data_IF_179519306632
#
_entry.id   IF_179519306632
#
_cell.length_a   1.000
_cell.length_b   1.000
_cell.length_c   1.000
_cell.angle_alpha   90.00
_cell.angle_beta   90.00
_cell.angle_gamma   90.00
#
_symmetry.space_group_name_H-M   'P 1'
#
loop_
_entity.id
_entity.type
_entity.pdbx_description
1 polymer ?
#
# COMPACT_ATOMS: atom_id res chain seq x y z
N UNK A 1 -11.98 12.08 -3.30
CA UNK A 1 -10.82 11.93 -4.08
C UNK A 1 -9.98 13.60 -3.58
N UNK A 2 -8.77 13.60 -3.09
CA UNK A 2 -7.97 14.76 -2.57
C UNK A 2 -6.94 14.89 -3.17
N UNK A 3 -5.87 16.04 -3.49
CA UNK A 3 -4.74 15.89 -4.74
C UNK A 3 -3.79 15.83 -3.40
N UNK A 4 -2.59 15.10 -3.91
CA UNK A 4 -1.42 15.12 -3.01
C UNK A 4 -0.62 16.25 -2.92
N UNK A 5 -0.57 17.31 -2.23
CA UNK A 5 -0.03 18.71 -2.01
C UNK A 5 1.61 18.28 -1.44
N UNK A 6 2.42 18.02 -3.07
CA UNK A 6 3.76 18.36 -2.17
C UNK A 6 4.47 19.21 -3.10
N UNK A 7 5.82 19.68 -2.24
CA UNK A 7 6.56 20.68 -2.64
C UNK A 7 7.85 20.37 -3.80
N UNK A 8 7.72 19.04 -3.35
CA UNK A 8 8.49 18.08 -4.92
C UNK A 8 8.15 18.39 -5.92
N UNK A 9 8.73 18.54 -7.22
CA UNK A 9 7.88 18.86 -8.27
C UNK A 9 8.47 17.08 -9.22
N UNK A 10 8.54 16.53 -8.54
CA UNK A 10 8.43 14.69 -8.88
C UNK A 10 7.38 13.77 -9.46
N UNK A 11 6.43 14.29 -8.65
CA UNK A 11 4.93 13.85 -8.80
C UNK A 11 3.71 14.54 -8.52
N UNK A 12 2.85 14.08 -9.02
CA UNK A 12 1.20 14.85 -9.41
C UNK A 12 0.44 13.34 -8.50
N UNK A 13 -0.31 13.70 -7.77
CA UNK A 13 -0.71 12.52 -7.44
C UNK A 13 -2.76 12.86 -6.63
N UNK A 14 -3.22 11.71 -6.43
CA UNK A 14 -4.28 11.75 -5.50
C UNK A 14 -4.32 10.61 -4.56
N UNK A 15 -5.06 10.90 -3.37
CA UNK A 15 -5.48 9.77 -2.30
C UNK A 15 -6.91 10.14 -2.27
N UNK A 16 -7.58 8.68 -2.37
CA UNK A 16 -9.14 8.69 -1.84
C UNK A 16 -9.34 7.59 -0.99
N UNK A 17 -9.88 7.41 -0.21
CA UNK A 17 -10.79 6.65 0.33
C UNK A 17 -11.75 6.19 1.10
N UNK A 18 -12.93 5.20 0.97
CA UNK A 18 -14.13 5.00 1.24
C UNK A 18 -14.12 3.90 1.58
N UNK A 19 -15.29 4.03 2.62
CA UNK A 19 -16.13 2.72 3.14
C UNK A 19 -16.46 1.62 2.52
N UNK A 20 -17.16 1.79 1.32
CA UNK A 20 -17.89 0.75 0.46
C UNK A 20 -18.68 0.36 1.08
N UNK A 21 -19.19 -0.93 1.26
CA UNK A 21 -20.33 -1.49 1.96
C UNK A 21 -19.59 -2.12 3.32
N UNK A 22 -19.06 -2.20 4.40
CA UNK A 22 -18.66 -2.07 5.31
C UNK A 22 -18.80 -0.82 6.18
N UNK A 23 -18.98 -1.93 7.52
CA UNK A 23 -19.49 -0.93 8.42
C UNK A 23 -18.60 0.19 9.07
N UNK A 24 -17.22 -0.30 8.62
CA UNK A 24 -16.45 0.94 9.17
C UNK A 24 -15.33 0.55 8.02
N UNK A 25 -14.42 1.95 7.90
CA UNK A 25 -13.29 1.74 7.01
C UNK A 25 -12.27 2.02 7.78
N UNK A 26 -11.99 0.77 7.60
CA UNK A 26 -10.33 0.34 8.27
C UNK A 26 -9.29 0.64 7.73
N UNK A 27 -9.23 1.25 6.19
CA UNK A 27 -8.02 1.24 5.52
C UNK A 27 -7.70 2.76 6.17
N UNK A 28 -6.45 3.17 5.93
CA UNK A 28 -5.49 4.51 6.26
C UNK A 28 -4.89 4.57 4.90
N UNK A 29 -4.58 5.95 4.31
CA UNK A 29 -3.89 6.27 3.65
C UNK A 29 -3.08 7.73 4.10
N UNK A 30 -1.84 8.10 3.91
CA UNK A 30 -1.08 9.00 4.59
C UNK A 30 -0.28 9.14 3.33
N UNK A 31 0.54 10.43 3.30
CA UNK A 31 1.72 11.23 2.37
C UNK A 31 2.47 11.98 3.11
N UNK A 32 3.79 12.37 2.66
CA UNK A 32 4.61 13.42 3.23
C UNK A 32 5.68 13.24 2.66
N UNK A 33 5.73 14.98 2.43
CA UNK A 33 7.56 15.28 1.64
C UNK A 33 8.13 15.17 3.03
N UNK A 34 9.19 14.49 2.40
CA UNK A 34 10.58 14.32 3.48
C UNK A 34 11.54 14.30 2.82
N UNK A 35 12.85 14.58 3.88
CA UNK A 35 14.06 14.48 2.95
C UNK A 35 15.05 13.82 2.25
N UNK A 36 13.99 12.47 1.86
CA UNK A 36 14.59 11.78 1.16
C UNK A 36 13.55 10.86 0.01
N UNK A 37 12.56 12.22 -0.11
CA UNK A 37 11.33 12.01 -1.00
C UNK A 37 10.22 12.15 -0.65
N UNK A 38 9.22 11.93 -1.47
CA UNK A 38 7.97 12.11 -1.74
C UNK A 38 7.42 10.77 -0.85
N UNK A 39 6.89 10.65 0.44
CA UNK A 39 6.25 9.20 0.61
C UNK A 39 4.76 9.22 0.42
N UNK A 40 4.24 8.09 0.21
CA UNK A 40 2.81 7.39 -0.14
C UNK A 40 2.63 5.92 0.61
N UNK A 41 2.14 6.01 1.79
CA UNK A 41 1.60 5.17 2.70
C UNK A 41 -0.23 4.37 2.45
N UNK A 42 -0.09 3.56 2.14
CA UNK A 42 -1.73 2.89 1.98
C UNK A 42 -1.85 1.43 3.40
N UNK A 43 -2.40 1.13 3.69
CA UNK A 43 -2.69 0.53 5.23
C UNK A 43 -4.11 -0.36 5.51
N UNK A 44 -4.01 -1.72 4.97
CA UNK A 44 -5.47 -1.85 4.78
C UNK A 44 -5.52 -2.83 6.65
N UNK A 45 -6.56 -2.55 7.50
CA UNK A 45 -6.90 -2.76 8.58
C UNK A 45 -7.67 -3.52 9.09
N UNK A 46 -7.13 -4.94 9.95
CA UNK A 46 -7.86 -6.15 9.65
C UNK A 46 -7.95 -5.95 11.54
N UNK A 47 -8.89 -7.25 11.70
CA UNK A 47 -8.99 -7.00 13.89
C UNK A 47 -10.38 -7.63 13.93
N UNK A 48 -11.39 -6.43 13.38
CA UNK A 48 -12.77 -6.22 13.51
C UNK A 48 -12.91 -5.17 14.28
N UNK A 49 -13.95 -4.07 13.81
CA UNK A 49 -14.40 -3.16 14.71
C UNK A 49 -13.36 -2.09 14.29
N UNK A 50 -13.30 -1.13 15.47
CA UNK A 50 -12.31 -0.38 16.02
C UNK A 50 -11.31 -0.74 15.77
N UNK A 51 -10.68 -2.01 16.06
CA UNK A 51 -8.88 -2.54 16.06
C UNK A 51 -7.89 -2.48 15.33
N UNK A 52 -8.62 -2.66 13.54
CA UNK A 52 -8.33 -2.86 12.33
C UNK A 52 -8.04 -1.17 12.12
N UNK A 53 -8.95 -0.12 12.32
CA UNK A 53 -8.52 1.31 11.98
C UNK A 53 -7.64 1.78 13.04
N UNK A 54 -7.70 1.43 14.44
CA UNK A 54 -6.62 1.96 15.05
C UNK A 54 -5.20 0.91 14.61
N UNK A 55 -4.84 -0.12 14.21
CA UNK A 55 -3.63 -0.63 13.89
C UNK A 55 -3.20 0.10 12.07
N UNK A 56 -4.37 0.25 11.22
CA UNK A 56 -3.76 1.13 9.81
C UNK A 56 -3.35 2.49 9.92
N UNK A 57 -4.10 3.68 11.21
CA UNK A 57 -3.91 3.98 11.56
C UNK A 57 -2.35 4.66 11.88
N UNK A 58 -2.35 3.96 12.99
CA UNK A 58 -0.52 4.05 14.50
C UNK A 58 0.41 3.50 13.18
N UNK A 59 0.02 2.32 12.02
CA UNK A 59 1.21 2.32 11.34
C UNK A 59 1.21 3.19 10.08
N UNK A 60 0.77 3.75 9.67
CA UNK A 60 0.61 5.02 8.78
C UNK A 60 1.78 6.23 9.78
N UNK A 61 0.95 6.12 10.64
CA UNK A 61 1.18 7.52 11.20
C UNK A 61 3.00 7.15 11.52
N UNK A 62 3.12 6.31 12.55
CA UNK A 62 4.65 5.87 12.64
C UNK A 62 5.68 5.45 11.74
N UNK A 63 4.83 5.25 10.40
CA UNK A 63 6.03 5.20 9.15
C UNK A 63 6.14 6.80 8.60
N UNK A 64 5.57 7.79 8.51
CA UNK A 64 5.32 9.06 8.31
C UNK A 64 6.20 9.58 9.17
N UNK A 65 6.19 9.47 10.35
CA UNK A 65 7.23 10.32 11.38
C UNK A 65 8.68 9.89 10.92
N UNK A 66 9.00 8.42 11.09
CA UNK A 66 10.03 7.54 11.03
C UNK A 66 10.48 8.33 9.44
N UNK A 67 10.35 8.12 8.51
CA UNK A 67 10.54 9.04 7.05
C UNK A 67 11.02 10.42 7.33
N UNK A 68 9.82 10.99 7.85
CA UNK A 68 10.41 12.60 7.88
C UNK A 68 11.35 13.01 8.67
N UNK A 69 11.68 12.06 10.04
CA UNK A 69 12.31 12.45 10.48
C UNK A 69 14.59 11.63 10.01
N UNK A 70 14.55 11.02 8.96
CA UNK A 70 15.14 10.79 8.44
C UNK A 70 16.54 12.19 7.58
N UNK A 71 17.69 11.86 7.37
CA UNK A 71 18.28 12.66 7.27
C UNK A 71 18.75 12.49 5.83
N UNK A 72 19.17 13.61 4.83
CA UNK A 72 19.22 13.55 3.01
C UNK A 72 20.49 12.92 3.36
N UNK A 73 21.29 12.15 4.00
CA UNK A 73 22.61 11.38 3.79
C UNK A 73 22.10 10.00 4.40
N UNK A 74 21.13 9.64 4.77
CA UNK A 74 20.72 8.89 5.04
C UNK A 74 20.27 7.55 3.99
N UNK A 75 20.39 6.31 4.06
CA UNK A 75 19.96 5.48 3.01
C UNK A 75 18.19 5.19 2.75
N UNK A 76 17.52 5.83 1.97
CA UNK A 76 15.82 5.90 1.93
C UNK A 76 15.87 4.50 2.27
N UNK A 77 16.14 3.22 1.41
CA UNK A 77 16.04 2.03 1.86
C UNK A 77 15.68 1.37 3.50
N UNK A 78 16.87 1.91 3.63
CA UNK A 78 17.15 0.85 5.28
C UNK A 78 16.53 2.18 5.98
N UNK A 79 16.26 3.64 6.05
CA UNK A 79 14.76 4.40 6.85
C UNK A 79 13.48 3.27 6.37
N UNK A 80 13.34 3.19 5.05
CA UNK A 80 11.71 2.63 5.05
C UNK A 80 11.70 1.47 5.72
N UNK A 81 12.57 0.39 5.55
CA UNK A 81 12.73 -0.86 6.66
C UNK A 81 12.77 -0.83 7.93
N UNK A 82 13.41 0.78 8.50
CA UNK A 82 12.88 0.71 9.78
C UNK A 82 11.54 1.11 10.32
N UNK A 83 11.29 2.20 9.60
CA UNK A 83 9.61 2.76 9.45
C UNK A 83 8.93 1.51 9.52
N UNK A 84 8.68 0.91 8.62
CA UNK A 84 8.12 -0.54 8.44
C UNK A 84 8.01 -1.36 10.00
N UNK A 85 9.18 -1.56 10.45
CA UNK A 85 9.79 -2.61 12.02
C UNK A 85 9.26 -1.47 12.99
N UNK A 86 9.73 -0.53 13.19
CA UNK A 86 8.89 0.72 14.66
C UNK A 86 7.26 0.59 13.98
N UNK A 87 7.02 0.39 13.23
CA UNK A 87 5.42 0.47 12.90
C UNK A 87 4.87 -1.15 13.34
N UNK A 88 5.29 -1.87 13.42
CA UNK A 88 5.10 -3.15 13.99
C UNK A 88 5.17 -3.06 15.36
N UNK A 89 6.50 -2.76 16.02
CA UNK A 89 6.72 -2.50 16.88
C UNK A 89 5.66 -1.84 18.32
N UNK A 90 5.05 -0.89 17.01
CA UNK A 90 4.36 0.09 18.10
C UNK A 90 3.07 -0.82 18.58
N UNK A 91 2.77 -1.53 17.28
CA UNK A 91 1.25 -2.34 17.48
C UNK A 91 1.28 -3.84 18.41
N UNK A 92 2.56 -3.77 18.35
CA UNK A 92 3.30 -5.13 19.27
C UNK A 92 2.79 -4.49 21.00
N UNK A 93 3.29 -3.62 21.01
CA UNK A 93 3.50 -2.67 22.58
C UNK A 93 1.85 -2.39 22.77
N UNK A 94 1.07 -2.19 21.84
CA UNK A 94 -0.14 -1.76 22.08
C UNK A 94 -1.21 -2.86 22.62
N UNK A 95 -0.85 -4.05 21.62
CA UNK A 95 -1.63 -5.15 21.47
C UNK A 95 -1.10 -5.88 23.42
N UNK A 96 -0.48 -5.48 23.67
CA UNK A 96 0.34 -6.00 24.81
C UNK A 96 -0.45 -5.26 26.42
N UNK A 97 -0.09 -3.74 25.76
CA UNK A 97 -1.00 -3.01 27.11
C UNK A 97 -2.62 -3.25 26.93
N UNK A 98 -2.98 -4.00 26.01
CA UNK A 98 -4.47 -3.67 26.02
C UNK A 98 -4.97 -4.87 25.14
N UNK A 99 -5.41 -6.26 26.16
CA UNK A 99 -5.32 -7.89 25.31
C UNK A 99 -6.75 -7.38 24.70
N UNK A 100 -7.24 -6.76 24.83
CA UNK A 100 -9.19 -6.83 23.84
C UNK A 100 -8.60 -6.23 22.14
N UNK A 101 -7.32 -5.83 22.09
CA UNK A 101 -6.60 -5.60 20.83
C UNK A 101 -6.26 -6.75 20.20
N UNK A 102 -6.08 -8.19 20.86
CA UNK A 102 -5.45 -9.15 20.44
C UNK A 102 -6.05 -9.34 18.89
N UNK A 103 -5.12 -9.98 17.79
CA UNK A 103 -6.13 -10.21 16.30
C UNK A 103 -5.74 -8.65 16.04
N UNK A 104 -5.69 -7.23 16.44
CA UNK A 104 -5.53 -6.51 15.62
C UNK A 104 -4.27 -6.63 14.65
N UNK A 105 -4.23 -5.94 13.18
CA UNK A 105 -2.68 -5.62 12.44
C UNK A 105 -3.34 -5.33 11.18
N UNK A 106 -2.25 -4.81 10.28
CA UNK A 106 -3.18 -4.33 9.15
C UNK A 106 -1.21 -4.92 7.69
N UNK A 107 -2.19 -4.69 6.78
CA UNK A 107 -1.01 -4.30 5.91
C UNK A 107 -0.29 -3.37 5.83
N UNK A 108 0.36 -3.33 5.20
CA UNK A 108 1.69 -1.88 4.74
C UNK A 108 1.90 -1.90 3.03
N UNK A 109 1.88 -0.88 2.20
CA UNK A 109 2.17 -0.34 1.37
C UNK A 109 3.09 1.07 1.13
N UNK A 110 4.00 0.81 1.31
CA UNK A 110 4.87 1.93 1.23
C UNK A 110 5.93 2.66 -0.43
N UNK A 111 5.64 3.85 -0.73
CA UNK A 111 6.19 4.21 -1.86
C UNK A 111 6.92 5.38 -1.62
N UNK A 112 8.56 4.96 -1.93
CA UNK A 112 9.39 6.43 -1.75
C UNK A 112 9.81 6.60 -2.77
N UNK A 113 9.50 8.38 -3.62
CA UNK A 113 9.66 8.54 -4.86
C UNK A 113 10.69 9.79 -4.30
N UNK A 114 12.24 9.30 -4.89
CA UNK A 114 12.59 10.54 -5.17
C UNK A 114 13.58 10.82 -7.05
N UNK A 115 14.34 11.34 -7.08
CA UNK A 115 14.94 11.90 -7.86
C UNK A 115 15.15 10.55 -9.03
N UNK A 116 15.91 9.65 -8.27
CA UNK A 116 16.73 8.86 -8.95
C UNK A 116 16.13 7.38 -8.84
N UNK A 117 15.20 7.22 -8.03
CA UNK A 117 14.35 6.19 -8.05
C UNK A 117 12.56 5.84 -7.31
N UNK A 118 12.24 5.11 -7.24
CA UNK A 118 10.72 4.56 -6.72
C UNK A 118 11.48 3.51 -5.59
N UNK A 119 11.05 3.72 -4.59
CA UNK A 119 11.38 1.87 -3.15
C UNK A 119 10.00 1.77 -3.09
N UNK A 120 9.70 0.72 -3.31
CA UNK A 120 8.16 -0.02 -2.62
C UNK A 120 8.43 -0.80 -1.58
N UNK A 121 7.83 -0.65 -0.56
CA UNK A 121 7.70 -1.47 0.61
C UNK A 121 6.80 -2.29 1.10
N UNK A 122 6.40 -3.24 1.22
CA UNK A 122 4.62 -4.08 1.56
C UNK A 122 5.15 -5.11 2.58
N UNK A 123 3.84 -5.41 3.08
CA UNK A 123 3.64 -6.51 4.08
C UNK A 123 2.01 -6.72 4.17
N UNK A 124 1.74 -7.98 3.76
CA UNK A 124 0.44 -8.58 3.49
C UNK A 124 0.14 -8.48 1.74
N UNK A 125 -1.03 -8.07 1.49
CA UNK A 125 -2.26 -8.22 -0.09
C UNK A 125 -2.18 -6.81 -0.30
N UNK A 126 -2.28 -5.68 0.33
CA UNK A 126 -2.40 -4.30 -0.33
C UNK A 126 -1.19 -4.40 -1.58
N UNK A 127 -1.31 -3.86 -2.39
CA UNK A 127 -0.44 -3.79 -3.89
C UNK A 127 -0.07 -2.50 -4.34
N UNK A 128 1.56 -2.56 -4.53
CA UNK A 128 2.10 -1.13 -5.55
C UNK A 128 2.31 -1.74 -7.02
N UNK A 129 1.93 -1.01 -7.87
CA UNK A 129 1.91 -1.14 -9.14
C UNK A 129 2.55 -0.40 -10.05
N UNK A 130 3.48 -0.80 -10.77
CA UNK A 130 4.07 0.55 -11.74
C UNK A 130 3.66 0.68 -13.20
N UNK A 131 3.20 1.56 -13.98
CA UNK A 131 2.68 1.58 -15.51
C UNK A 131 3.74 2.35 -16.15
N UNK A 132 4.08 2.05 -17.58
CA UNK A 132 4.89 2.42 -18.34
C UNK A 132 4.43 2.89 -19.66
N UNK A 133 3.37 3.59 -20.18
CA UNK A 133 2.95 3.76 -21.64
C UNK A 133 1.77 2.75 -21.60
N UNK A 134 1.08 2.69 -21.11
CA UNK A 134 -0.02 1.88 -20.67
C UNK A 134 -0.11 0.22 -20.13
N UNK A 135 1.36 0.08 -19.59
CA UNK A 135 1.62 -1.45 -19.72
C UNK A 135 2.16 -1.41 -18.00
N UNK A 136 1.51 -2.69 -17.22
CA UNK A 136 2.43 -2.89 -15.84
C UNK A 136 3.75 -3.39 -16.09
N UNK A 137 4.27 -2.47 -15.26
CA UNK A 137 6.07 -2.70 -15.61
C UNK A 137 5.84 -3.43 -14.07
N UNK A 138 5.42 -2.99 -13.02
CA UNK A 138 5.50 -3.87 -11.78
C UNK A 138 4.69 -4.28 -11.21
N UNK A 139 4.29 -5.19 -9.82
CA UNK A 139 3.57 -5.38 -9.00
C UNK A 139 3.90 -5.89 -7.99
N UNK A 140 3.60 -5.43 -6.84
CA UNK A 140 4.17 -6.18 -5.33
C UNK A 140 3.65 -7.53 -5.30
N UNK A 141 3.91 -8.65 -5.13
CA UNK A 141 3.72 -9.80 -4.86
C UNK A 141 3.07 -10.35 -3.41
N UNK A 142 1.71 -11.10 -3.31
CA UNK A 142 0.77 -10.56 -2.01
C UNK A 142 1.61 -11.81 -0.97
N UNK A 143 1.43 -11.27 -0.25
CA UNK A 143 1.59 -12.12 1.12
C UNK A 143 0.00 -12.98 1.72
N UNK A 144 -0.18 -14.17 0.97
CA UNK A 144 -1.67 -14.32 1.06
C UNK A 144 -1.49 -16.53 0.87
N UNK A 145 -2.25 -17.08 1.45
CA UNK A 145 -1.88 -18.71 1.09
C UNK A 145 -2.10 -18.88 -0.37
N UNK A 146 -2.96 -18.01 -0.97
CA UNK A 146 -3.72 -18.38 -2.47
C UNK A 146 -2.61 -17.73 -3.28
N UNK A 147 -1.80 -16.73 -3.40
CA UNK A 147 -0.83 -16.57 -4.22
C UNK A 147 0.14 -16.95 -4.12
N UNK A 148 0.90 -17.67 -2.55
CA UNK A 148 1.75 -18.96 -2.83
C UNK A 148 1.28 -19.89 -3.97
N UNK A 149 0.33 -20.37 -3.48
CA UNK A 149 -0.28 -21.38 -4.51
C UNK A 149 0.09 -20.89 -6.15
N UNK A 150 0.30 -19.87 -6.29
CA UNK A 150 0.06 -19.12 -7.69
C UNK A 150 1.24 -19.14 -8.09
N UNK A 151 2.27 -18.79 -6.69
CA UNK A 151 3.49 -18.69 -7.37
C UNK A 151 4.54 -20.36 -7.60
N UNK A 152 4.07 -21.10 -7.15
CA UNK A 152 4.22 -22.18 -7.15
C UNK A 152 3.04 -22.89 -8.34
N UNK A 153 3.05 -22.35 -9.18
CA UNK A 153 2.07 -22.86 -10.57
C UNK A 153 0.79 -23.79 -9.92
N UNK A 154 0.25 -24.39 -9.15
CA UNK A 154 -0.64 -24.68 -8.74
C UNK A 154 -1.76 -23.80 -8.84
N UNK A 155 -2.12 -22.92 -8.71
CA UNK A 155 -3.61 -21.94 -9.38
C UNK A 155 -2.81 -21.36 -9.97
N UNK A 156 -3.68 -20.28 -11.00
CA UNK A 156 -3.28 -19.11 -11.49
C UNK A 156 -4.63 -17.99 -10.73
N UNK A 157 -3.80 -16.98 -11.56
CA UNK A 157 -3.84 -15.15 -10.56
C UNK A 157 -5.61 -15.58 -10.24
N UNK A 158 -6.32 -15.43 -11.77
CA UNK A 158 -7.98 -15.02 -11.74
C UNK A 158 -8.34 -16.56 -10.30
N UNK A 159 -7.71 -17.55 -10.50
CA UNK A 159 -8.32 -18.73 -9.46
C UNK A 159 -8.21 -18.12 -8.33
N UNK A 160 -6.74 -17.64 -7.71
CA UNK A 160 -6.67 -17.15 -6.79
C UNK A 160 -7.37 -15.34 -5.86
N UNK A 161 -7.53 -15.00 -7.18
CA UNK A 161 -8.69 -13.85 -6.92
C UNK A 161 -10.24 -14.26 -6.55
N UNK A 162 -10.76 -15.36 -7.06
CA UNK A 162 -11.69 -16.00 -6.80
C UNK A 162 -11.88 -17.12 -6.07
N UNK A 163 -11.09 -17.19 -5.15
CA UNK A 163 -10.95 -18.18 -4.00
C UNK A 163 -11.72 -18.01 -2.84
N UNK A 164 -12.61 -18.83 -2.32
CA UNK A 164 -12.57 -18.16 -0.97
C UNK A 164 -11.86 -17.89 0.29
N UNK A 165 -10.80 -18.58 -0.02
CA UNK A 165 -9.65 -17.82 0.72
C UNK A 165 -8.51 -17.07 -0.11
N UNK A 166 -9.56 -16.10 -0.54
CA UNK A 166 -8.51 -15.01 -1.21
C UNK A 166 -7.89 -14.01 0.19
N UNK A 167 -8.53 -13.81 1.26
CA UNK A 167 -8.53 -12.91 2.28
C UNK A 167 -7.56 -13.34 3.43
N UNK A 168 -7.02 -14.66 3.42
CA UNK A 168 -6.30 -15.39 3.61
C UNK A 168 -4.62 -14.88 3.79
N UNK A 169 -4.05 -13.76 4.67
CA UNK A 169 -2.82 -13.19 4.70
C UNK A 169 -2.15 -13.75 5.24
N UNK A 170 -0.66 -14.09 4.58
CA UNK A 170 0.32 -15.11 5.64
C UNK A 170 1.14 -13.98 6.31
N UNK A 171 1.14 -12.73 6.08
CA UNK A 171 1.89 -11.92 6.63
C UNK A 171 1.14 -10.74 7.18
N UNK A 172 1.40 -9.56 8.27
CA UNK A 172 0.72 -8.21 8.45
C UNK A 172 1.61 -7.63 9.51
N UNK A 173 1.50 -6.39 9.78
CA UNK A 173 2.12 -5.85 11.20
C UNK A 173 0.89 -6.21 12.54
N UNK A 174 2.01 -5.94 13.20
CA UNK A 174 1.10 -6.32 14.53
C UNK A 174 0.60 -8.17 14.86
N UNK A 175 1.20 -8.87 13.97
CA UNK A 175 0.88 -10.36 13.96
C UNK A 175 1.89 -11.07 15.04
N UNK A 176 3.24 -10.82 14.09
CA UNK A 176 4.42 -11.31 15.08
C UNK A 176 5.31 -10.31 15.22
N UNK A 177 6.40 -10.26 16.17
CA UNK A 177 7.02 -9.00 16.30
C UNK A 177 8.45 -9.38 15.16
N UNK A 178 8.79 -10.48 14.78
CA UNK A 178 9.83 -10.62 13.73
C UNK A 178 9.08 -10.64 12.44
N UNK A 179 8.41 -9.32 11.55
CA UNK A 179 8.42 -8.80 10.79
C UNK A 179 9.37 -8.09 9.83
N UNK A 180 9.85 -8.90 8.61
CA UNK A 180 10.91 -8.43 6.87
C UNK A 180 9.54 -7.61 6.25
N UNK A 181 9.63 -6.40 5.77
CA UNK A 181 8.82 -6.08 4.69
C UNK A 181 9.71 -6.43 3.35
N UNK A 182 8.83 -6.83 2.26
CA UNK A 182 9.66 -6.65 0.80
C UNK A 182 9.84 -5.47 0.54
N UNK A 183 11.09 -5.46 0.19
CA UNK A 183 11.53 -3.72 -0.33
C UNK A 183 12.05 -4.16 -1.74
N UNK A 184 11.48 -3.09 -2.49
CA UNK A 184 12.27 -3.52 -4.04
C UNK A 184 12.32 -2.23 -4.60
N UNK A 185 13.80 -1.51 -5.23
CA UNK A 185 14.06 -0.27 -5.50
C UNK A 185 14.02 -0.79 -7.04
N UNK A 186 13.24 -0.07 -7.61
CA UNK A 186 12.41 0.43 -9.02
C UNK A 186 12.65 1.58 -9.84
N UNK A 187 13.44 1.42 -10.97
CA UNK A 187 13.98 2.12 -11.88
C UNK A 187 12.50 3.12 -12.23
N UNK A 188 11.79 4.06 -12.43
CA UNK A 188 11.26 5.01 -13.20
C UNK A 188 11.55 5.84 -13.93
N UNK A 189 10.83 6.40 -15.26
CA UNK A 189 10.74 7.18 -16.54
C UNK A 189 9.89 8.12 -15.78
N UNK A 190 10.34 9.92 -16.63
CA UNK A 190 8.89 10.40 -16.45
C UNK A 190 7.35 9.96 -17.22
N UNK A 191 6.32 9.89 -16.40
CA UNK A 191 5.42 9.71 -17.25
C UNK A 191 5.01 8.47 -16.48
N UNK A 192 5.72 7.78 -15.56
CA UNK A 192 5.37 6.12 -15.07
C UNK A 192 4.28 6.45 -13.99
N UNK A 193 3.16 5.87 -13.87
CA UNK A 193 2.57 5.81 -12.84
C UNK A 193 2.53 5.42 -12.01
N UNK A 194 2.58 5.24 -11.03
CA UNK A 194 2.65 4.35 -9.79
C UNK A 194 0.68 4.24 -9.18
N UNK A 195 -0.05 3.35 -8.46
CA UNK A 195 -0.65 3.02 -7.99
C UNK A 195 -0.77 2.03 -6.64
N UNK A 196 -1.44 2.55 -5.54
CA UNK A 196 -1.10 1.71 -4.06
C UNK A 196 -2.78 1.21 -3.87
N UNK A 197 -3.29 0.33 -3.91
CA UNK A 197 -4.33 0.17 -3.19
C UNK A 197 -4.40 -1.01 -2.60
N UNK A 198 -5.23 -1.39 -1.56
CA UNK A 198 -5.78 -2.43 -1.17
C UNK A 198 -6.69 -3.35 -1.56
N UNK A 199 -7.31 -4.61 -1.42
CA UNK A 199 -7.90 -5.56 -1.78
C UNK A 199 -9.28 -5.30 -2.14
N UNK A 200 -9.64 -4.22 -1.47
CA UNK A 200 -11.52 -3.35 -1.74
C UNK A 200 -10.98 -2.94 -3.24
N UNK A 201 -9.74 -2.80 -3.93
CA UNK A 201 -10.15 -2.50 -5.59
C UNK A 201 -9.50 -3.58 -6.39
N UNK A 202 -8.26 -4.21 -5.80
CA UNK A 202 -7.80 -5.31 -7.01
C UNK A 202 -8.89 -6.54 -6.66
N UNK A 203 -9.48 -6.72 -6.03
CA UNK A 203 -10.01 -7.91 -5.23
C UNK A 203 -11.14 -7.84 -6.57
N UNK A 204 -11.78 -6.79 -6.70
CA UNK A 204 -12.95 -6.28 -7.38
C UNK A 204 -13.25 -6.53 -9.35
N UNK A 205 -11.68 -6.70 -9.70
CA UNK A 205 -11.63 -6.62 -11.19
C UNK A 205 -10.46 -7.46 -11.28
N UNK A 206 -10.41 -8.48 -12.39
CA UNK A 206 -9.70 -8.79 -13.15
C UNK A 206 -8.44 -7.78 -13.23
N UNK A 207 -7.03 -8.58 -13.31
CA UNK A 207 -6.12 -7.25 -13.24
C UNK A 207 -5.89 -6.49 -14.64
N UNK A 208 -6.34 -6.89 -15.75
CA UNK A 208 -6.48 -6.26 -16.94
C UNK A 208 -7.21 -5.39 -17.12
N UNK A 209 -8.24 -5.05 -16.38
CA UNK A 209 -9.43 -4.47 -16.59
C UNK A 209 -9.11 -2.74 -15.59
N UNK A 210 -8.06 -3.54 -14.29
CA UNK A 210 -7.79 -2.77 -13.62
C UNK A 210 -6.99 -1.84 -14.57
N UNK A 211 -5.87 -2.49 -15.37
CA UNK A 211 -4.54 -1.86 -16.32
C UNK A 211 -5.24 -0.77 -17.14
N UNK A 212 -6.53 -1.31 -17.94
CA UNK A 212 -7.02 -0.80 -18.93
C UNK A 212 -7.38 0.77 -17.92
N UNK A 213 -7.91 0.61 -16.94
CA UNK A 213 -8.63 1.91 -16.09
C UNK A 213 -7.84 2.87 -16.43
N UNK A 214 -6.75 2.36 -15.53
CA UNK A 214 -5.38 3.13 -15.40
C UNK A 214 -4.32 3.94 -16.43
N UNK A 215 -4.94 2.77 -17.49
CA UNK A 215 -4.11 3.46 -18.96
C UNK A 215 -5.01 4.48 -19.49
N UNK A 216 -6.15 3.83 -19.56
CA UNK A 216 -7.35 4.83 -20.27
C UNK A 216 -7.05 6.46 -19.42
N UNK A 217 -7.09 6.39 -18.80
CA UNK A 217 -7.23 7.68 -17.75
C UNK A 217 -6.25 8.53 -18.15
N UNK A 218 -6.57 9.26 -19.50
CA UNK A 218 -5.77 10.58 -19.85
C UNK A 218 -6.82 11.48 -18.73
N UNK A 219 -6.26 11.93 -17.53
CA UNK A 219 -5.95 13.19 -16.90
C UNK A 219 -5.37 14.11 -17.89
N UNK A 220 -6.01 15.38 -18.48
CA UNK A 220 -5.63 16.21 -19.28
C UNK A 220 -5.29 17.43 -17.83
N UNK A 221 -3.41 17.17 -17.11
CA UNK A 221 -3.62 18.02 -17.00
C UNK A 221 -2.11 18.71 -17.34
N UNK A 222 -2.36 19.55 -18.41
CA UNK A 222 -1.04 20.41 -18.66
C UNK A 222 0.01 21.06 -17.80
N UNK A 223 1.35 19.93 -17.78
CA UNK A 223 2.14 20.09 -16.55
C UNK A 223 2.90 19.39 -16.32
N UNK A 224 4.07 19.07 -16.67
CA UNK A 224 5.17 18.03 -16.74
C UNK A 224 5.79 17.18 -15.13
N UNK A 225 3.97 16.59 -14.60
CA UNK A 225 4.67 15.86 -13.88
C UNK A 225 3.87 14.49 -13.46
N UNK A 226 3.93 13.60 -12.58
CA UNK A 226 4.29 12.51 -12.44
C UNK A 226 3.04 11.72 -11.29
N UNK A 227 2.27 10.84 -12.33
CA UNK A 227 0.83 10.44 -12.10
C UNK A 227 1.15 9.28 -10.45
N UNK A 228 0.04 9.33 -9.88
CA UNK A 228 0.78 8.75 -8.06
C UNK A 228 -1.17 8.60 -8.23
N UNK A 229 -1.49 7.23 -7.93
CA UNK A 229 -2.99 7.19 -7.85
C UNK A 229 -3.31 6.00 -6.41
N UNK A 230 -3.68 6.49 -5.63
CA UNK A 230 -3.62 5.85 -3.95
C UNK A 230 -5.81 5.62 -3.79
N UNK A 231 -6.01 4.59 -3.76
CA UNK A 231 -7.60 4.50 -3.81
C UNK A 231 -8.17 3.13 -2.90
N UNK A 232 -9.30 3.70 -2.61
CA UNK A 232 -10.04 2.69 -1.56
C UNK A 232 -11.59 2.32 -2.16
N UNK A 233 -12.06 1.68 -2.19
CA UNK A 233 -13.01 1.02 -2.94
C UNK A 233 -14.60 1.65 -3.08
N UNK A 234 -15.48 1.48 -4.08
CA UNK A 234 -17.06 1.55 -3.97
C UNK A 234 -17.73 -0.26 -3.71
N UNK A 235 -17.39 -0.88 -3.04
CA UNK A 235 -18.09 -2.01 -2.62
C UNK A 235 -19.69 -1.84 -3.05
N UNK A 236 -19.76 -2.52 -4.57
CA UNK A 236 -21.43 -2.82 -4.79
C UNK A 236 -21.45 -4.40 -3.96
N UNK A 237 -22.81 -4.36 -3.01
CA UNK A 237 -23.19 -5.45 -2.54
C UNK A 237 -23.99 -6.47 -3.38
N UNK A 238 -22.77 -7.54 -3.37
CA UNK A 238 -23.92 -8.58 -3.94
C UNK A 238 -24.63 -8.65 -2.86
N UNK A 239 -25.84 -9.03 -3.60
CA UNK A 239 -27.53 -9.02 -3.21
C UNK A 239 -27.78 -10.54 -3.33
#
# INVERSE_FOLDING_TARGET
MIPINTQLPIAVGFVDSRQGGRAENQDTCGYADTPLGLLVVVCDGMGGGPSGKAASSTATDVIIQTVRSGKLSDSPLTVLQQAIKMANQALISEIQKKPALRGMGTTVTALLINEYSAIAAYVGDSRIYQFRRGHKKFRTFDHSMVFEMVRNGTINEEQARLSEQSNMITKALGANSDIEADIVELPYEKGDRFMLCTDGIWGMFPERKLIDIVAGTFFFWGGGGRDLVCGGEEGKGKG
#
